data_IF_440894356921
#
_entry.id   IF_440894356921
#
_cell.length_a   1.000
_cell.length_b   1.000
_cell.length_c   1.000
_cell.angle_alpha   90.00
_cell.angle_beta   90.00
_cell.angle_gamma   90.00
#
_symmetry.space_group_name_H-M   'P 1'
#
loop_
_entity.id
_entity.type
_entity.pdbx_description
1 polymer ?
#
# COMPACT_ATOMS: atom_id res chain seq x y z
N UNK A 1 11.00 20.85 10.02
CA UNK A 1 10.56 22.19 10.51
C UNK A 1 9.38 22.21 11.97
N UNK A 2 10.33 23.20 13.26
CA UNK A 2 9.30 23.37 14.05
C UNK A 2 8.45 24.13 13.62
N UNK A 3 6.97 24.63 13.92
CA UNK A 3 6.49 26.00 13.91
C UNK A 3 5.27 25.79 15.12
N UNK A 4 5.39 26.74 15.98
CA UNK A 4 4.82 27.16 17.30
C UNK A 4 4.18 28.87 17.12
N UNK A 5 3.38 28.90 16.78
CA UNK A 5 2.88 30.39 17.88
C UNK A 5 1.22 30.40 18.18
N UNK A 6 1.41 30.79 19.45
CA UNK A 6 0.16 31.10 20.43
C UNK A 6 -0.88 31.83 19.75
N UNK A 7 -0.64 32.69 18.58
CA UNK A 7 -1.83 34.18 18.63
C UNK A 7 -2.40 33.41 17.27
N UNK A 8 -2.06 32.58 16.45
CA UNK A 8 -2.65 32.13 15.64
C UNK A 8 -3.35 30.65 15.06
N UNK A 9 -4.73 30.92 14.84
CA UNK A 9 -5.73 29.41 14.41
C UNK A 9 -4.62 28.46 13.98
N UNK A 10 -4.32 28.71 12.74
CA UNK A 10 -3.36 27.78 11.92
C UNK A 10 -2.56 28.27 11.49
N UNK A 11 -1.63 27.39 11.28
CA UNK A 11 -0.18 27.62 10.60
C UNK A 11 -0.75 27.14 9.17
N UNK A 12 -0.23 27.58 7.80
CA UNK A 12 -0.74 26.63 6.92
C UNK A 12 0.97 26.66 5.86
N UNK A 13 1.13 25.82 5.44
CA UNK A 13 2.54 25.34 4.93
C UNK A 13 1.95 25.08 3.02
N UNK A 14 2.40 26.05 2.02
CA UNK A 14 1.67 25.70 0.86
C UNK A 14 2.99 25.38 0.11
N UNK A 15 2.18 24.18 -0.49
CA UNK A 15 3.24 23.59 -1.73
C UNK A 15 2.64 23.73 -2.98
N UNK A 16 3.60 23.94 -4.56
CA UNK A 16 2.98 23.64 -5.60
C UNK A 16 3.83 22.35 -5.90
N UNK A 17 3.18 21.49 -6.81
CA UNK A 17 3.48 20.51 -7.80
C UNK A 17 2.65 20.36 -8.65
N UNK A 18 3.46 19.56 -9.97
CA UNK A 18 3.14 19.15 -11.22
C UNK A 18 2.15 17.47 -11.11
N UNK A 19 1.09 17.35 -10.93
CA UNK A 19 0.83 16.17 -11.35
C UNK A 19 0.89 16.07 -12.55
N UNK A 20 1.37 14.64 -13.05
CA UNK A 20 1.58 14.83 -14.46
C UNK A 20 0.08 13.85 -14.92
N UNK A 21 -0.36 13.96 -16.21
CA UNK A 21 -1.66 13.24 -16.55
C UNK A 21 -1.50 11.88 -16.26
N UNK A 22 -3.06 11.23 -15.98
CA UNK A 22 -3.55 10.43 -15.66
C UNK A 22 -2.73 9.83 -14.17
N UNK A 23 -2.60 10.36 -13.37
CA UNK A 23 -2.04 10.18 -12.15
C UNK A 23 -2.78 10.26 -11.17
N UNK A 24 -3.12 9.33 -10.36
CA UNK A 24 -3.50 9.61 -8.52
C UNK A 24 -2.11 10.30 -7.77
N UNK A 25 -2.26 11.30 -7.42
CA UNK A 25 -1.21 12.25 -6.33
C UNK A 25 -1.48 12.06 -4.98
N UNK A 26 -0.28 11.81 -4.52
CA UNK A 26 0.05 11.31 -2.68
C UNK A 26 0.94 12.75 -2.46
N UNK A 27 0.44 12.50 -0.72
CA UNK A 27 1.96 13.21 -0.01
C UNK A 27 2.46 12.46 1.40
N UNK A 28 3.72 11.96 1.45
CA UNK A 28 4.00 11.28 2.69
C UNK A 28 4.58 12.64 3.53
N UNK A 29 4.06 12.87 4.79
CA UNK A 29 4.52 13.55 5.99
C UNK A 29 5.33 12.70 6.95
N UNK A 30 7.02 12.67 7.21
CA UNK A 30 6.96 11.23 7.68
C UNK A 30 6.97 11.93 9.12
N UNK A 31 7.53 11.47 10.19
CA UNK A 31 7.94 11.51 11.50
C UNK A 31 7.11 13.06 11.80
N UNK A 32 6.05 12.87 11.78
CA UNK A 32 4.56 13.93 12.28
C UNK A 32 5.02 13.57 13.68
N UNK A 33 5.39 14.80 14.78
CA UNK A 33 4.85 14.69 16.23
C UNK A 33 4.44 15.56 16.39
N UNK A 34 3.84 15.66 18.07
CA UNK A 34 2.71 16.91 18.43
C UNK A 34 3.49 16.99 19.84
N UNK A 35 3.24 18.52 20.58
CA UNK A 35 4.42 18.30 21.83
C UNK A 35 3.61 18.19 22.62
N UNK A 36 2.30 17.51 22.85
CA UNK A 36 1.35 17.06 23.95
C UNK A 36 1.53 15.42 23.89
N UNK A 37 2.11 14.75 22.55
CA UNK A 37 1.93 13.43 22.32
C UNK A 37 0.63 12.80 21.99
N UNK A 38 -0.26 13.55 21.78
CA UNK A 38 -1.73 13.20 21.38
C UNK A 38 -1.84 13.35 19.93
N UNK A 39 -2.71 12.08 19.37
CA UNK A 39 -2.75 12.92 18.05
C UNK A 39 -4.34 14.47 17.60
N UNK A 40 -3.37 14.53 16.74
CA UNK A 40 -4.31 16.05 16.07
C UNK A 40 -4.50 15.68 14.92
N UNK A 41 -5.62 16.42 14.48
CA UNK A 41 -5.49 16.80 12.99
C UNK A 41 -5.15 17.94 11.95
N UNK A 42 -4.76 17.59 10.87
CA UNK A 42 -4.20 18.46 9.95
C UNK A 42 -5.23 18.23 9.19
N UNK A 43 -5.38 19.55 8.19
CA UNK A 43 -5.89 20.04 7.32
C UNK A 43 -5.01 20.21 5.85
N UNK A 44 -5.61 19.39 5.33
CA UNK A 44 -5.17 19.03 3.23
C UNK A 44 -6.15 19.57 2.94
N UNK A 45 -5.81 20.85 2.07
CA UNK A 45 -6.80 21.67 1.19
C UNK A 45 -5.96 21.45 -0.49
N UNK A 46 -6.21 20.93 -1.25
CA UNK A 46 -6.16 20.45 -2.73
C UNK A 46 -6.81 21.19 -3.62
N UNK A 47 -5.98 22.35 -4.13
CA UNK A 47 -7.08 23.55 -5.24
C UNK A 47 -8.34 23.76 -4.65
N UNK A 48 -8.20 24.21 -3.08
CA UNK A 48 -9.17 24.86 -2.32
C UNK A 48 -10.49 24.17 -1.80
N UNK A 49 -10.26 22.42 -2.23
CA UNK A 49 -11.25 21.65 -1.83
C UNK A 49 -10.52 21.12 -0.21
N UNK A 50 -10.57 21.39 0.77
CA UNK A 50 -10.33 20.38 2.16
C UNK A 50 -10.77 19.52 2.48
N UNK A 51 -9.55 18.60 3.09
CA UNK A 51 -10.12 17.64 4.02
C UNK A 51 -8.91 17.32 5.14
N UNK A 52 -9.93 16.56 6.21
CA UNK A 52 -9.34 17.13 7.62
C UNK A 52 -9.09 15.69 7.53
N UNK A 53 -7.51 15.25 8.37
CA UNK A 53 -6.80 14.00 8.20
C UNK A 53 -6.51 13.90 9.84
N UNK A 54 -6.72 12.98 9.93
CA UNK A 54 -6.39 12.21 11.48
C UNK A 54 -4.54 11.69 11.63
N UNK A 55 -3.86 12.69 12.03
CA UNK A 55 -2.12 11.79 11.90
C UNK A 55 -2.25 10.66 13.32
N UNK A 56 -1.18 9.52 13.16
CA UNK A 56 -0.59 8.78 13.98
C UNK A 56 0.39 8.93 14.62
N UNK A 57 1.14 9.82 14.46
CA UNK A 57 2.50 10.21 14.98
C UNK A 57 3.59 9.13 14.60
N UNK A 58 3.77 8.13 13.20
CA UNK A 58 3.84 7.61 12.71
C UNK A 58 4.73 7.82 11.02
N UNK A 59 3.71 7.51 10.33
CA UNK A 59 3.54 7.87 9.18
C UNK A 59 2.51 8.24 8.26
N UNK A 60 2.44 9.34 7.78
CA UNK A 60 1.44 9.70 7.41
C UNK A 60 1.27 9.76 5.79
N UNK A 61 0.50 9.22 5.23
CA UNK A 61 0.47 9.29 3.44
C UNK A 61 -1.08 9.34 3.51
N UNK A 62 -1.19 10.61 2.69
CA UNK A 62 -2.51 10.98 1.94
C UNK A 62 -2.75 11.22 0.68
N UNK A 63 -4.33 11.00 0.27
CA UNK A 63 -4.34 11.11 -0.93
C UNK A 63 -4.60 12.40 -1.09
N UNK A 64 -3.98 12.89 -2.16
CA UNK A 64 -4.81 14.37 -2.78
C UNK A 64 -5.31 14.52 -4.14
N UNK A 65 -5.73 13.20 -4.77
CA UNK A 65 -6.93 13.03 -5.98
C UNK A 65 -5.87 12.68 -6.98
N UNK A 66 -7.06 12.84 -8.07
CA UNK A 66 -6.36 12.01 -9.29
C UNK A 66 -6.41 13.17 -10.68
N UNK A 67 -5.58 13.21 -11.21
CA UNK A 67 -5.27 14.36 -12.36
C UNK A 67 -5.51 13.54 -13.86
N UNK A 68 -6.42 14.16 -15.08
CA UNK A 68 -6.78 13.41 -16.21
C UNK A 68 -5.87 14.02 -16.60
N UNK A 69 -5.67 15.12 -16.88
CA UNK A 69 -4.10 16.13 -17.30
C UNK A 69 -3.37 16.62 -16.89
N UNK A 70 -1.79 17.00 -17.44
CA UNK A 70 -1.20 17.75 -16.47
C UNK A 70 -1.60 18.96 -15.60
N UNK A 71 -1.54 19.37 -14.66
CA UNK A 71 -1.88 20.11 -13.69
C UNK A 71 -1.11 20.72 -12.67
N UNK A 72 -1.12 22.27 -12.52
CA UNK A 72 -0.24 22.59 -11.56
C UNK A 72 -0.86 22.83 -10.23
N UNK A 73 -0.87 22.22 -9.79
CA UNK A 73 -2.02 21.44 -7.96
C UNK A 73 -0.80 22.34 -6.93
N UNK A 74 -1.75 23.25 -6.21
CA UNK A 74 -1.68 24.44 -5.07
C UNK A 74 -2.03 23.32 -3.93
N UNK A 75 -1.14 22.24 -3.02
CA UNK A 75 -1.62 21.75 -1.71
C UNK A 75 -0.84 22.76 -0.68
N UNK A 76 -1.73 22.80 0.20
CA UNK A 76 -1.48 23.62 1.56
C UNK A 76 -2.24 22.48 2.71
N UNK A 77 -0.86 22.24 4.12
CA UNK A 77 -0.97 21.47 4.99
C UNK A 77 -1.11 22.73 6.15
N UNK A 78 -2.23 22.57 6.41
CA UNK A 78 -2.64 23.74 8.19
C UNK A 78 -2.56 22.91 8.73
N UNK A 79 -1.72 23.22 10.13
CA UNK A 79 -1.87 22.61 11.92
C UNK A 79 -2.63 23.41 12.50
N UNK A 80 -3.19 23.09 13.37
CA UNK A 80 -3.63 24.15 14.52
C UNK A 80 -2.17 24.65 15.18
N UNK A 81 -2.31 26.14 15.47
CA UNK A 81 -1.19 27.30 15.70
C UNK A 81 -1.04 27.31 17.01
N UNK A 82 -2.26 26.88 18.02
CA UNK A 82 -1.56 26.51 19.00
C UNK A 82 -0.99 25.00 19.42
N UNK A 83 -0.18 24.45 18.94
CA UNK A 83 0.83 23.15 19.12
C UNK A 83 1.61 23.49 18.25
N UNK A 84 2.79 22.92 19.08
CA UNK A 84 4.26 22.94 18.05
C UNK A 84 4.22 21.22 17.85
N UNK A 85 4.00 21.52 16.27
CA UNK A 85 4.48 20.19 15.71
C UNK A 85 5.71 20.18 14.91
N UNK A 86 6.47 19.15 14.95
CA UNK A 86 7.29 18.71 14.21
C UNK A 86 7.35 17.56 12.96
N UNK A 87 7.96 17.17 11.92
CA UNK A 87 8.25 17.03 10.57
C UNK A 87 9.17 16.77 10.00
N UNK A 88 9.37 15.62 9.04
CA UNK A 88 10.73 15.75 8.29
C UNK A 88 9.66 16.25 6.62
N UNK A 89 11.09 16.79 5.71
CA UNK A 89 10.61 17.56 4.71
C UNK A 89 9.14 16.22 4.02
N UNK A 90 8.08 16.45 3.96
CA UNK A 90 6.99 15.98 2.45
C UNK A 90 7.34 15.67 1.69
N UNK A 91 7.08 14.30 0.59
CA UNK A 91 7.42 13.97 -0.55
C UNK A 91 6.47 13.70 -0.98
N UNK A 92 6.12 14.06 -2.69
CA UNK A 92 5.31 13.87 -3.24
C UNK A 92 5.72 12.75 -4.49
N UNK A 93 4.03 12.06 -4.24
CA UNK A 93 4.41 10.80 -4.92
C UNK A 93 2.87 10.90 -6.58
N UNK A 94 3.26 10.60 -7.33
CA UNK A 94 2.52 10.28 -8.70
C UNK A 94 2.33 9.02 -8.51
N UNK A 95 1.34 8.13 -8.93
CA UNK A 95 0.84 6.83 -9.48
C UNK A 95 0.47 7.07 -11.41
N UNK A 96 1.25 6.51 -12.16
CA UNK A 96 0.48 6.24 -13.25
C UNK A 96 -0.43 5.61 -13.36
N UNK A 97 -1.50 6.20 -13.36
CA UNK A 97 -2.88 4.60 -13.41
C UNK A 97 -2.94 4.28 -14.43
N UNK A 98 -2.71 4.35 -15.96
CA UNK A 98 -2.46 3.88 -17.02
C UNK A 98 -1.53 2.36 -17.03
N UNK A 99 -0.60 2.88 -16.41
CA UNK A 99 0.66 1.72 -16.03
C UNK A 99 0.68 0.77 -14.97
N UNK A 100 -0.13 1.69 -13.97
CA UNK A 100 -0.69 0.49 -13.01
C UNK A 100 -2.04 -0.41 -13.39
N UNK A 101 -2.52 0.03 -14.46
CA UNK A 101 -3.56 -0.77 -15.00
C UNK A 101 -3.27 -1.81 -15.65
N UNK A 102 -2.41 -1.27 -16.35
CA UNK A 102 -1.64 -2.30 -17.96
C UNK A 102 -0.95 -3.53 -17.10
N UNK A 103 -0.16 -3.60 -15.64
CA UNK A 103 0.35 -3.88 -14.44
C UNK A 103 -0.93 -5.00 -13.80
N UNK A 104 -1.84 -4.24 -13.66
CA UNK A 104 -3.23 -5.19 -13.21
C UNK A 104 -3.37 -6.17 -14.36
N UNK A 105 -4.02 -5.91 -15.17
CA UNK A 105 -4.75 -6.64 -16.36
C UNK A 105 -3.45 -7.54 -16.59
N UNK A 106 -1.97 -7.30 -16.87
CA UNK A 106 -1.54 -8.51 -17.36
C UNK A 106 -1.42 -9.53 -15.61
N UNK A 107 -1.47 -9.27 -14.34
CA UNK A 107 -1.11 -10.28 -13.47
C UNK A 107 -2.65 -11.14 -13.64
N UNK A 108 -4.05 -9.80 -13.74
CA UNK A 108 -5.04 -10.94 -14.15
C UNK A 108 -5.47 -11.62 -15.21
N UNK A 109 -4.59 -11.31 -15.86
CA UNK A 109 -4.99 -12.60 -17.52
C UNK A 109 -4.15 -13.86 -17.07
N UNK A 110 -3.40 -14.25 -16.07
CA UNK A 110 -3.08 -15.15 -15.33
C UNK A 110 -4.28 -16.19 -15.35
N UNK A 111 -5.03 -17.26 -15.82
CA UNK A 111 -5.60 -18.01 -15.96
C UNK A 111 -5.53 -19.08 -13.94
N UNK A 112 -5.62 -18.65 -13.29
CA UNK A 112 -5.16 -18.87 -11.98
C UNK A 112 -7.23 -19.51 -11.15
N UNK A 113 -7.47 -20.53 -11.04
CA UNK A 113 -9.03 -20.20 -10.87
C UNK A 113 -8.61 -20.46 -8.67
N UNK A 114 -8.78 -19.87 -8.04
CA UNK A 114 -8.55 -20.12 -6.49
C UNK A 114 -9.69 -20.41 -6.00
N UNK A 115 -9.74 -22.12 -5.12
CA UNK A 115 -10.92 -22.23 -4.36
C UNK A 115 -10.54 -22.65 -2.94
N UNK A 116 -11.20 -22.31 -1.97
CA UNK A 116 -10.69 -22.37 -0.39
C UNK A 116 -11.68 -23.44 0.07
N UNK A 117 -11.35 -24.16 1.01
CA UNK A 117 -12.22 -25.21 2.13
C UNK A 117 -11.53 -25.34 2.91
N UNK A 118 -12.34 -25.30 4.07
CA UNK A 118 -11.69 -25.16 5.44
C UNK A 118 -10.46 -24.35 5.83
N UNK A 119 -9.20 -25.47 5.86
CA UNK A 119 -7.59 -25.26 6.25
C UNK A 119 -7.10 -25.15 4.83
N UNK A 120 -7.76 -25.65 3.34
CA UNK A 120 -7.12 -25.66 2.81
C UNK A 120 -6.91 -24.51 1.24
N UNK A 121 -6.11 -24.08 0.40
CA UNK A 121 -6.29 -23.11 -0.90
C UNK A 121 -5.86 -24.33 -1.90
N UNK A 122 -6.48 -24.52 -3.04
CA UNK A 122 -6.51 -25.27 -4.22
C UNK A 122 -6.28 -24.11 -5.38
N UNK A 123 -5.30 -24.15 -6.22
CA UNK A 123 -5.31 -23.24 -7.35
C UNK A 123 -4.56 -23.88 -8.50
N UNK A 124 -5.96 -24.07 -9.56
CA UNK A 124 -5.38 -24.34 -10.77
C UNK A 124 -4.43 -23.78 -11.15
N UNK A 125 -3.54 -23.54 -12.03
CA UNK A 125 -2.63 -23.02 -12.82
C UNK A 125 -2.45 -23.36 -14.00
N UNK A 126 -2.32 -22.28 -15.05
CA UNK A 126 -1.76 -22.46 -16.26
C UNK A 126 -0.30 -21.28 -16.44
N UNK A 127 0.93 -22.08 -17.36
CA UNK A 127 2.10 -21.72 -17.55
C UNK A 127 2.46 -21.77 -18.76
N UNK A 128 3.05 -20.80 -18.85
CA UNK A 128 4.06 -21.16 -20.79
C UNK A 128 5.52 -21.37 -20.22
N UNK A 129 5.80 -21.10 -19.31
CA UNK A 129 6.93 -20.95 -18.67
C UNK A 129 7.09 -21.04 -17.17
N UNK A 130 8.33 -21.57 -16.72
CA UNK A 130 8.53 -21.90 -15.33
C UNK A 130 7.75 -20.34 -14.38
N UNK A 131 6.71 -20.58 -13.33
CA UNK A 131 6.62 -19.23 -12.64
C UNK A 131 6.85 -19.07 -11.01
N UNK A 132 6.06 -18.34 -10.67
CA UNK A 132 5.54 -18.15 -9.20
C UNK A 132 4.67 -17.98 -9.13
N UNK A 133 3.66 -18.74 -7.78
CA UNK A 133 2.23 -17.77 -7.92
C UNK A 133 2.43 -17.34 -6.25
N UNK A 134 2.28 -16.29 -6.40
CA UNK A 134 2.23 -15.20 -5.78
C UNK A 134 0.91 -15.28 -4.48
N UNK A 135 1.11 -15.72 -3.01
CA UNK A 135 -0.36 -15.61 -2.38
C UNK A 135 -0.20 -14.39 -1.46
N UNK A 136 -1.60 -13.51 -1.24
CA UNK A 136 -1.68 -12.45 -0.18
C UNK A 136 -1.35 -13.03 1.11
N UNK A 137 -1.36 -14.19 1.76
CA UNK A 137 -0.95 -15.12 2.85
C UNK A 137 -0.23 -14.74 3.62
N UNK A 138 -0.14 -14.10 5.05
CA UNK A 138 0.27 -14.33 5.64
C UNK A 138 1.31 -15.51 5.80
N UNK A 139 2.72 -15.60 5.19
CA UNK A 139 3.80 -16.84 5.94
C UNK A 139 3.62 -17.41 7.14
N UNK A 140 3.50 -18.39 7.57
CA UNK A 140 3.43 -19.13 8.94
C UNK A 140 4.38 -20.40 8.38
N UNK A 141 4.67 -20.96 9.37
CA UNK A 141 5.73 -22.03 9.37
C UNK A 141 4.21 -23.08 9.43
N UNK A 142 3.29 -23.15 9.70
CA UNK A 142 2.00 -24.21 9.72
C UNK A 142 1.40 -24.29 8.29
N UNK A 143 2.23 -23.59 6.88
CA UNK A 143 1.60 -23.95 5.71
C UNK A 143 2.45 -24.97 5.15
N UNK A 144 1.98 -26.10 4.28
CA UNK A 144 2.36 -26.55 3.67
C UNK A 144 1.72 -26.14 1.71
N UNK A 145 3.04 -26.88 0.94
CA UNK A 145 2.24 -26.53 -0.61
C UNK A 145 2.95 -28.03 -0.97
N UNK A 146 1.75 -28.41 -1.66
CA UNK A 146 1.90 -29.59 -3.33
C UNK A 146 1.28 -29.18 -4.18
N UNK A 147 2.17 -29.40 -5.57
CA UNK A 147 1.80 -29.75 -6.63
C UNK A 147 1.40 -30.90 -6.94
N UNK A 148 0.23 -31.21 -7.49
CA UNK A 148 0.42 -32.23 -8.54
C UNK A 148 0.19 -33.70 -7.41
N UNK A 149 -0.09 -33.27 -6.06
CA UNK A 149 0.31 -33.91 -4.94
C UNK A 149 1.88 -34.21 -4.45
N UNK A 150 2.67 -33.73 -5.10
CA UNK A 150 4.11 -33.84 -5.00
C UNK A 150 4.23 -32.83 -3.91
N UNK A 151 4.77 -32.73 -2.60
CA UNK A 151 5.23 -31.31 -1.68
C UNK A 151 6.36 -30.99 -2.62
N UNK A 152 6.39 -29.55 -2.20
CA UNK A 152 7.16 -28.13 -2.67
C UNK A 152 7.12 -27.32 -1.20
N UNK A 153 8.50 -26.65 -1.83
CA UNK A 153 8.82 -25.41 -0.95
C UNK A 153 7.83 -24.22 -1.31
N UNK A 154 7.19 -23.80 0.23
CA UNK A 154 6.82 -22.27 0.21
C UNK A 154 8.20 -21.52 0.76
N UNK A 155 7.81 -20.78 -0.21
CA UNK A 155 8.88 -19.59 0.14
C UNK A 155 8.23 -17.81 0.97
N UNK A 156 9.22 -17.20 1.65
CA UNK A 156 8.32 -16.07 1.74
C UNK A 156 8.93 -14.99 0.78
N UNK A 157 8.23 -13.99 0.49
CA UNK A 157 7.71 -12.75 -0.79
C UNK A 157 7.46 -11.79 0.06
N UNK A 158 8.01 -10.55 -0.27
CA UNK A 158 7.32 -9.30 -0.09
C UNK A 158 7.56 -8.94 1.58
N UNK A 159 8.65 -8.90 1.70
CA UNK A 159 8.52 -9.12 3.56
C UNK A 159 7.66 -10.28 4.63
N UNK A 160 6.25 -10.47 3.74
CA UNK A 160 5.27 -11.23 4.66
C UNK A 160 4.59 -12.33 4.03
N UNK A 161 4.63 -11.95 2.96
CA UNK A 161 3.83 -13.11 2.47
C UNK A 161 4.08 -14.28 1.55
N UNK A 162 3.74 -15.11 1.52
CA UNK A 162 4.15 -16.22 0.74
C UNK A 162 4.05 -16.56 -1.14
N UNK A 163 4.91 -17.73 -1.76
CA UNK A 163 5.06 -17.91 -2.56
C UNK A 163 5.35 -19.56 -3.15
N UNK A 164 5.01 -19.67 -3.95
CA UNK A 164 5.42 -21.52 -4.74
C UNK A 164 5.63 -21.34 -5.88
N UNK A 165 7.01 -21.83 -6.49
CA UNK A 165 7.28 -21.66 -7.57
C UNK A 165 6.63 -23.23 -8.42
N UNK A 166 6.38 -22.92 -9.37
CA UNK A 166 5.69 -23.57 -10.39
C UNK A 166 6.57 -24.09 -11.36
N UNK A 167 5.94 -25.49 -12.31
CA UNK A 167 6.51 -25.54 -13.57
C UNK A 167 5.84 -25.25 -14.75
N UNK A 168 6.39 -24.71 -15.74
CA UNK A 168 5.43 -24.99 -17.35
C UNK A 168 4.41 -25.56 -17.40
N UNK A 169 3.66 -25.48 -17.56
CA UNK A 169 2.61 -26.24 -18.06
C UNK A 169 0.97 -25.96 -16.64
N UNK A 170 0.35 -27.03 -17.19
CA UNK A 170 -0.90 -27.01 -16.06
C UNK A 170 -0.43 -27.99 -14.71
N UNK A 171 -1.48 -27.37 -14.06
CA UNK A 171 -1.00 -28.04 -12.88
C UNK A 171 -2.04 -27.70 -11.35
N UNK A 172 -2.01 -28.21 -10.32
CA UNK A 172 -2.94 -27.46 -9.23
C UNK A 172 -2.12 -27.71 -7.62
N UNK A 173 -2.13 -26.54 -7.13
CA UNK A 173 -1.63 -26.38 -6.27
C UNK A 173 -2.37 -26.34 -5.25
N UNK A 174 -1.99 -26.98 -3.90
CA UNK A 174 -2.69 -27.06 -2.54
C UNK A 174 -1.90 -26.62 -1.21
N UNK A 175 -2.35 -25.81 -0.60
CA UNK A 175 -1.80 -25.34 0.09
C UNK A 175 -2.50 -26.19 1.50
N UNK A 176 -1.93 -26.02 2.36
CA UNK A 176 -3.12 -26.54 3.69
C UNK A 176 -2.15 -25.86 4.97
N UNK A 177 -2.98 -25.56 6.00
CA UNK A 177 -2.89 -24.75 7.18
C UNK A 177 -2.85 -26.00 8.43
N UNK A 178 -1.89 -25.87 9.23
CA UNK A 178 -2.18 -26.71 10.50
C UNK A 178 -1.55 -25.68 11.17
N UNK A 179 -1.60 -25.62 12.21
CA UNK A 179 -1.33 -24.29 13.20
C UNK A 179 -0.37 -25.22 14.19
N UNK A 180 1.32 -24.49 14.34
CA UNK A 180 2.07 -24.85 14.86
C UNK A 180 1.62 -25.52 16.65
N UNK A 181 2.08 -26.42 16.41
CA UNK A 181 1.34 -27.23 17.94
C UNK A 181 0.32 -28.15 17.78
N UNK A 182 -0.16 -28.78 17.03
CA UNK A 182 -1.42 -28.98 17.11
C UNK A 182 -1.14 -30.28 15.87
N UNK A 183 -0.11 -30.76 15.59
CA UNK A 183 0.65 -31.94 14.95
C UNK A 183 0.86 -33.05 16.20
#
# INVERSE_FOLDING_TARGET
KNVSNSNIDFVTITYRVIAPPHSQLYVSVPNISWSDDNNHSLSITVNGVTKNQVTDNTFDFFDLGYFETESMVTIKLSFPGNKVISFDNPSFYALDTQNYQIAMNTINERDSKVTTSNNKVFVDYSSKTNASLFFTIPYDKGWTATINHKKVKIQRAQKGFMKVDVPSGKGKVVLTFIPYGLK
#
